data_IF_984409463521
#
_entry.id   IF_984409463521
#
_cell.length_a   1.000
_cell.length_b   1.000
_cell.length_c   1.000
_cell.angle_alpha   90.00
_cell.angle_beta   90.00
_cell.angle_gamma   90.00
#
_symmetry.space_group_name_H-M   'P 1'
#
loop_
_entity.id
_entity.type
_entity.pdbx_description
1 polymer ?
#
# COMPACT_ATOMS: atom_id res chain seq x y z
N UNK A 1 -0.74 -11.00 15.35
CA UNK A 1 -1.14 -9.67 14.58
C UNK A 1 -0.80 -9.62 13.48
N UNK A 2 0.27 -9.58 12.50
CA UNK A 2 0.85 -10.03 11.10
C UNK A 2 0.18 -10.99 10.64
N UNK A 3 0.37 -12.19 11.22
CA UNK A 3 -0.22 -13.51 10.51
C UNK A 3 -2.27 -13.49 10.57
N UNK A 4 -2.40 -12.57 11.71
CA UNK A 4 -3.82 -12.66 12.04
C UNK A 4 -4.27 -12.34 10.86
N UNK A 5 -3.71 -10.34 10.26
CA UNK A 5 -4.57 -9.90 9.58
C UNK A 5 -3.82 -9.99 8.62
N UNK A 6 -3.13 -11.09 7.88
CA UNK A 6 -3.19 -11.66 6.63
C UNK A 6 -3.33 -12.48 6.39
N UNK A 7 -4.22 -13.81 7.37
CA UNK A 7 -5.09 -14.60 6.95
C UNK A 7 -6.53 -14.48 7.08
N UNK A 8 -6.92 -12.87 7.64
CA UNK A 8 -7.98 -12.18 7.46
C UNK A 8 -8.38 -11.47 6.33
N UNK A 9 -7.02 -11.97 5.15
CA UNK A 9 -7.27 -11.49 4.00
C UNK A 9 -8.48 -12.66 2.91
N UNK A 10 -8.06 -13.78 3.24
CA UNK A 10 -9.38 -15.22 2.86
C UNK A 10 -9.84 -15.08 3.54
N UNK A 11 -10.18 -14.72 4.71
CA UNK A 11 -11.50 -15.16 5.43
C UNK A 11 -12.70 -13.92 5.76
N UNK A 12 -12.26 -12.61 5.49
CA UNK A 12 -13.60 -11.67 5.26
C UNK A 12 -14.79 -11.79 4.07
N UNK A 13 -15.81 -11.79 4.35
CA UNK A 13 -17.06 -12.18 3.84
C UNK A 13 -17.44 -11.10 2.39
N UNK A 14 -16.53 -11.25 1.67
CA UNK A 14 -15.52 -11.20 0.15
C UNK A 14 -14.97 -11.82 -0.41
N UNK A 15 -15.39 -13.38 -0.41
CA UNK A 15 -14.81 -13.86 -0.99
C UNK A 15 -14.23 -13.96 -3.10
N UNK A 16 -13.49 -13.25 -3.34
CA UNK A 16 -13.16 -12.30 -4.16
C UNK A 16 -12.39 -13.94 -4.83
N UNK A 17 -13.22 -14.50 -5.46
CA UNK A 17 -12.49 -15.71 -5.72
C UNK A 17 -11.09 -15.69 -6.48
N UNK A 18 -10.15 -15.21 -6.24
CA UNK A 18 -9.18 -14.46 -6.95
C UNK A 18 -7.94 -14.46 -6.28
N UNK A 19 -7.98 -13.98 -4.52
CA UNK A 19 -7.42 -13.83 -3.81
C UNK A 19 -7.37 -14.96 -3.11
N UNK A 20 -7.12 -16.26 -2.85
CA UNK A 20 -7.02 -17.64 -2.07
C UNK A 20 -5.58 -17.63 -1.28
N UNK A 21 -5.81 -18.52 -0.70
CA UNK A 21 -4.65 -19.34 0.29
C UNK A 21 -3.29 -19.37 0.14
N UNK A 22 -3.18 -19.38 -1.24
CA UNK A 22 -1.54 -19.53 -2.39
C UNK A 22 -1.15 -18.22 -2.76
N UNK A 23 -2.13 -17.51 -2.89
CA UNK A 23 -2.01 -16.06 -3.15
C UNK A 23 -1.19 -15.19 -1.75
N UNK A 24 -2.13 -15.61 -0.75
CA UNK A 24 -1.24 -15.21 0.42
C UNK A 24 -0.28 -15.85 0.96
N UNK A 25 0.01 -17.05 1.12
CA UNK A 25 0.73 -17.38 1.26
C UNK A 25 2.48 -16.62 0.57
N UNK A 26 1.76 -16.46 -0.92
CA UNK A 26 2.92 -15.68 -1.98
C UNK A 26 3.18 -14.44 -1.66
N UNK A 27 1.95 -13.62 -0.72
CA UNK A 27 2.32 -12.30 -0.31
C UNK A 27 3.19 -12.72 0.78
N UNK A 28 2.84 -13.34 1.74
CA UNK A 28 4.02 -13.59 2.82
C UNK A 28 5.70 -14.06 2.79
N UNK A 29 5.62 -14.64 1.97
CA UNK A 29 7.06 -14.72 1.39
C UNK A 29 7.59 -13.50 1.00
N UNK A 30 6.74 -13.46 -0.60
CA UNK A 30 7.18 -11.53 -1.36
C UNK A 30 7.71 -10.85 0.09
N UNK A 31 6.80 -10.06 1.24
CA UNK A 31 6.85 -9.29 2.20
C UNK A 31 8.35 -10.06 2.81
N UNK A 32 8.50 -10.90 3.41
CA UNK A 32 9.90 -11.56 4.20
C UNK A 32 11.04 -11.40 3.39
N UNK A 33 10.99 -11.88 2.38
CA UNK A 33 12.00 -12.72 1.37
C UNK A 33 12.86 -11.70 0.07
N UNK A 34 11.61 -10.78 0.02
CA UNK A 34 11.93 -10.36 -1.41
C UNK A 34 11.69 -8.84 -1.04
N UNK A 35 11.45 -8.31 0.18
CA UNK A 35 11.39 -6.84 0.63
C UNK A 35 12.10 -6.22 2.12
N UNK A 36 13.17 -5.77 1.54
CA UNK A 36 13.87 -4.86 3.03
C UNK A 36 12.69 -4.16 3.65
N UNK A 37 13.22 -3.80 5.19
CA UNK A 37 12.74 -3.19 5.91
C UNK A 37 12.19 -1.40 5.27
N UNK A 38 13.12 -0.78 4.12
CA UNK A 38 12.66 0.48 3.95
C UNK A 38 11.78 0.01 2.81
N UNK A 39 11.62 -1.16 1.60
CA UNK A 39 10.96 -1.12 0.64
C UNK A 39 9.35 -1.52 1.35
N UNK A 40 9.09 -2.15 2.99
CA UNK A 40 8.28 -1.82 3.51
C UNK A 40 6.95 -0.61 3.45
N UNK A 41 8.09 0.73 3.41
CA UNK A 41 7.12 1.63 3.24
C UNK A 41 6.68 2.17 2.37
N UNK A 42 6.98 1.42 1.26
CA UNK A 42 6.33 1.44 -0.13
C UNK A 42 6.70 0.38 -0.94
N UNK A 43 5.83 -0.47 -0.12
CA UNK A 43 5.52 -2.06 -1.25
C UNK A 43 4.44 -1.28 -2.38
N UNK A 44 5.07 -2.54 -3.64
CA UNK A 44 4.70 -2.26 -4.92
C UNK A 44 3.97 -3.40 -5.35
N UNK A 45 2.96 -3.21 -5.62
CA UNK A 45 1.70 -4.49 -5.91
C UNK A 45 2.49 -5.03 -7.33
N UNK A 46 2.62 -4.24 -7.94
CA UNK A 46 3.22 -4.34 -9.76
C UNK A 46 4.51 -5.38 -9.45
N UNK A 47 5.45 -5.16 -8.54
CA UNK A 47 6.61 -5.82 -8.62
C UNK A 47 5.82 -7.51 -7.69
N UNK A 48 5.42 -7.26 -6.59
CA UNK A 48 4.42 -8.54 -5.83
C UNK A 48 3.92 -9.39 -7.19
N UNK A 49 2.92 -8.68 -8.33
CA UNK A 49 2.79 -9.72 -9.44
C UNK A 49 3.77 -10.34 -10.29
N UNK A 50 4.82 -9.73 -10.73
CA UNK A 50 6.13 -9.82 -11.24
C UNK A 50 7.02 -10.99 -10.68
N UNK A 51 7.27 -10.60 -9.15
CA UNK A 51 8.27 -11.47 -8.25
C UNK A 51 7.42 -13.03 -8.03
N UNK A 52 6.06 -12.82 -8.33
CA UNK A 52 5.42 -14.10 -7.24
C UNK A 52 4.41 -14.80 -8.36
N UNK A 53 5.05 -14.60 -10.06
CA UNK A 53 4.22 -14.56 -10.88
C UNK A 53 2.69 -15.26 -10.84
N UNK A 54 1.99 -14.05 -10.22
CA UNK A 54 0.64 -13.66 -10.17
C UNK A 54 -0.05 -12.58 -10.83
N UNK A 55 -1.22 -12.85 -11.44
CA UNK A 55 -1.97 -11.55 -12.19
C UNK A 55 -1.65 -10.34 -11.53
N UNK A 56 -1.49 -9.35 -12.52
CA UNK A 56 -1.77 -7.95 -12.06
C UNK A 56 -2.78 -7.61 -11.25
N UNK A 57 -4.02 -7.93 -11.86
CA UNK A 57 -5.61 -7.83 -10.93
C UNK A 57 -5.30 -8.48 -9.33
N UNK A 58 -5.02 -9.58 -9.52
CA UNK A 58 -5.03 -10.33 -8.64
C UNK A 58 -3.89 -9.75 -7.17
N UNK A 59 -3.50 -9.55 -7.79
CA UNK A 59 -1.93 -8.76 -6.76
C UNK A 59 -2.52 -7.07 -6.60
N UNK A 60 -3.20 -6.52 -7.23
CA UNK A 60 -3.43 -5.63 -6.88
C UNK A 60 -5.05 -5.59 -5.69
N UNK A 61 -5.79 -6.54 -6.05
CA UNK A 61 -6.65 -7.20 -4.95
C UNK A 61 -6.05 -7.57 -3.53
N UNK A 62 -5.22 -8.31 -3.48
CA UNK A 62 -4.49 -8.83 -2.55
C UNK A 62 -4.31 -7.76 -1.53
N UNK A 63 -4.05 -6.56 -1.98
CA UNK A 63 -3.59 -5.53 -1.61
C UNK A 63 -4.15 -4.76 -0.59
N UNK A 64 -5.65 -4.57 -1.63
CA UNK A 64 -6.80 -3.62 -0.90
C UNK A 64 -7.00 -4.35 -0.23
N UNK A 65 -7.66 -5.65 -0.15
CA UNK A 65 -8.52 -6.43 1.02
C UNK A 65 -7.30 -6.45 2.21
N UNK A 66 -6.09 -6.38 2.06
CA UNK A 66 -4.98 -6.31 3.12
C UNK A 66 -5.27 -4.68 3.73
N UNK A 67 -5.43 -4.01 2.83
CA UNK A 67 -5.89 -2.18 3.19
C UNK A 67 -6.85 -2.31 4.13
N UNK A 68 -7.59 -3.45 3.62
CA UNK A 68 -9.32 -3.37 4.45
C UNK A 68 -9.02 -4.08 5.88
N UNK A 69 -8.03 -4.87 6.03
CA UNK A 69 -7.91 -5.77 7.09
C UNK A 69 -6.56 -5.17 7.93
N UNK A 70 -6.48 -3.55 8.31
CA UNK A 70 -5.28 -2.90 8.34
C UNK A 70 -4.36 -3.67 8.36
N UNK A 71 -3.25 -4.77 7.47
CA UNK A 71 -2.40 -5.11 7.31
C UNK A 71 -1.37 -4.29 6.78
N UNK A 72 -2.02 -2.98 5.67
CA UNK A 72 -1.30 -2.23 4.89
C UNK A 72 -1.97 -0.68 4.85
N UNK A 73 -1.54 0.25 4.55
CA UNK A 73 -1.75 1.61 4.66
C UNK A 73 -1.53 2.21 3.28
N UNK A 74 -2.57 2.62 2.56
CA UNK A 74 -2.79 3.03 0.92
C UNK A 74 -1.69 4.46 1.09
N UNK A 75 -0.90 4.90 0.53
CA UNK A 75 -0.09 5.93 -0.06
C UNK A 75 0.06 6.17 -1.58
N UNK A 76 -0.20 7.39 -1.58
CA UNK A 76 -0.22 8.10 -3.09
C UNK A 76 0.45 9.16 -3.46
N UNK A 77 1.36 8.70 -4.56
CA UNK A 77 2.16 9.91 -5.01
C UNK A 77 2.14 10.14 -6.54
N UNK A 78 2.14 11.27 -6.54
CA UNK A 78 1.78 11.99 -7.28
C UNK A 78 3.16 12.62 -8.50
N UNK A 79 3.44 12.25 -9.65
CA UNK A 79 4.16 12.65 -10.48
C UNK A 79 3.86 13.82 -10.99
N UNK A 80 4.91 14.93 -11.27
CA UNK A 80 4.52 15.91 -11.64
C UNK A 80 5.44 15.40 -13.03
N UNK A 81 4.89 16.46 -14.57
CA UNK A 81 5.30 16.06 -15.79
C UNK A 81 6.77 16.86 -15.87
N UNK A 82 7.44 17.44 -14.98
CA UNK A 82 9.20 17.54 -14.74
C UNK A 82 9.79 16.78 -13.98
N UNK A 83 9.38 15.32 -13.70
CA UNK A 83 9.76 14.68 -13.42
C UNK A 83 9.89 14.38 -11.54
N UNK A 84 9.17 15.16 -10.64
CA UNK A 84 9.24 15.27 -9.54
C UNK A 84 8.08 14.29 -9.09
N UNK A 85 8.11 13.53 -7.75
CA UNK A 85 7.52 12.49 -7.46
C UNK A 85 7.77 13.01 -5.78
N UNK A 86 6.01 13.29 -5.30
CA UNK A 86 5.79 13.57 -4.10
C UNK A 86 4.07 12.87 -3.22
N UNK A 87 4.58 12.51 -1.73
CA UNK A 87 3.27 11.84 -1.35
C UNK A 87 1.83 12.81 -1.14
N UNK A 88 1.32 12.50 -1.99
CA UNK A 88 -0.28 13.55 -1.52
C UNK A 88 -1.28 12.81 -0.96
N UNK A 89 -1.68 13.80 0.19
CA UNK A 89 -2.52 13.00 1.42
C UNK A 89 -4.09 13.48 1.27
N UNK A 90 -3.93 14.43 0.21
CA UNK A 90 -5.54 15.09 -0.14
C UNK A 90 -5.70 15.27 -1.63
N UNK A 91 -6.32 14.39 -2.34
CA UNK A 91 -6.46 14.51 -3.98
C UNK A 91 -7.13 15.23 -4.96
N UNK A 92 -7.86 16.07 -3.81
CA UNK A 92 -8.95 17.10 -4.42
C UNK A 92 -7.99 18.38 -3.88
N UNK A 93 -6.57 18.51 -3.12
CA UNK A 93 -5.81 19.52 -3.37
C UNK A 93 -5.40 20.19 -4.07
N UNK A 94 -5.33 21.10 -4.28
CA UNK A 94 -4.11 21.69 -5.62
C UNK A 94 -2.97 21.85 -4.79
N UNK A 95 -1.55 21.18 -5.76
CA UNK A 95 -0.61 21.65 -5.43
C UNK A 95 0.45 22.00 -6.62
N UNK A 96 1.55 22.45 -5.85
CA UNK A 96 2.45 22.95 -6.70
C UNK A 96 3.64 21.92 -7.10
N UNK A 97 3.52 21.92 -8.30
CA UNK A 97 5.31 21.11 -9.11
C UNK A 97 6.51 22.10 -8.61
N UNK A 98 7.85 21.23 -8.61
CA UNK A 98 9.04 22.30 -8.77
C UNK A 98 9.01 22.95 -9.83
N UNK A 99 8.40 22.62 -11.05
CA UNK A 99 8.67 23.28 -12.49
C UNK A 99 7.47 24.93 -12.52
N UNK A 100 6.47 24.61 -11.10
CA UNK A 100 5.95 26.02 -10.47
C UNK A 100 4.43 25.70 -11.18
N UNK A 101 4.23 24.35 -11.54
CA UNK A 101 2.53 24.18 -12.55
C UNK A 101 1.95 23.70 -10.96
N UNK A 102 0.93 24.08 -11.22
CA UNK A 102 -0.26 23.80 -10.82
C UNK A 102 -1.06 22.96 -10.93
N UNK A 103 -1.21 21.74 -9.88
CA UNK A 103 -2.31 20.90 -10.37
C UNK A 103 -3.06 20.66 -9.46
N UNK A 104 -4.04 19.86 -9.59
CA UNK A 104 -4.97 18.78 -8.69
C UNK A 104 -5.51 17.70 -8.80
N UNK A 105 -4.45 16.31 -8.05
CA UNK A 105 -4.52 15.07 -8.16
C UNK A 105 -5.54 14.41 -8.87
N UNK A 106 -6.35 14.81 -8.20
CA UNK A 106 -7.66 13.68 -8.62
C UNK A 106 -8.19 13.82 -10.32
N UNK A 107 -7.88 14.69 -10.66
CA UNK A 107 -8.00 15.55 -12.25
C UNK A 107 -7.06 14.35 -13.54
N UNK A 108 -6.02 14.05 -12.53
CA UNK A 108 -4.70 13.61 -13.64
C UNK A 108 -4.17 12.31 -12.76
N UNK A 109 -5.31 10.99 -12.87
CA UNK A 109 -5.20 9.79 -12.30
C UNK A 109 -4.25 9.16 -12.46
N UNK A 110 -3.74 9.23 -13.73
CA UNK A 110 -2.83 8.56 -14.45
C UNK A 110 -1.31 9.03 -14.07
N UNK A 111 -0.98 9.73 -13.21
CA UNK A 111 -0.20 10.29 -12.55
C UNK A 111 -0.25 9.95 -11.21
N UNK A 112 -1.17 9.10 -10.98
CA UNK A 112 -0.90 9.30 -8.84
C UNK A 112 -0.77 7.57 -9.28
N UNK A 113 0.55 7.53 -8.70
CA UNK A 113 0.78 5.88 -7.84
C UNK A 113 0.24 5.33 -6.96
N UNK A 114 0.30 4.29 -6.76
CA UNK A 114 -0.28 3.68 -5.38
C UNK A 114 0.61 2.91 -5.02
N UNK A 115 1.04 3.25 -3.50
CA UNK A 115 2.08 2.05 -2.70
C UNK A 115 1.52 2.16 -1.40
N UNK A 116 1.64 0.68 -0.95
CA UNK A 116 1.03 0.12 0.65
C UNK A 116 2.29 0.35 1.21
N UNK A 117 2.50 1.09 2.36
CA UNK A 117 2.99 1.29 3.66
C UNK A 117 2.55 -0.40 4.60
N UNK A 118 3.31 -1.18 4.88
CA UNK A 118 2.89 -2.34 5.71
C UNK A 118 2.92 -1.31 7.31
N UNK A 119 2.16 -2.17 7.94
CA UNK A 119 1.51 -1.52 9.22
C UNK A 119 1.75 -2.25 10.32
N UNK A 120 2.66 -3.93 10.32
CA UNK A 120 2.88 -4.56 11.29
C UNK A 120 4.19 -5.34 10.87
N UNK A 121 4.98 -5.55 11.97
CA UNK A 121 6.36 -5.93 11.39
C UNK A 121 6.43 -7.61 10.98
N UNK A 122 6.83 -8.35 10.37
CA UNK A 122 6.56 -9.54 9.49
C UNK A 122 7.13 -10.44 10.32
N UNK A 123 6.34 -11.70 10.72
CA UNK A 123 6.80 -12.56 11.85
C UNK A 123 6.44 -14.01 10.66
N UNK A 124 6.98 -14.90 11.26
CA UNK A 124 6.92 -16.45 10.92
C UNK A 124 5.28 -16.49 11.55
N UNK A 125 4.60 -17.67 10.43
CA UNK A 125 2.92 -17.43 10.49
C UNK A 125 3.24 -18.62 10.26
N UNK A 126 2.31 -19.87 10.85
CA UNK A 126 2.02 -20.99 10.96
C UNK A 126 1.31 -21.15 9.55
N UNK A 127 2.06 -21.47 8.70
CA UNK A 127 1.85 -22.48 7.67
C UNK A 127 2.85 -23.28 7.30
N UNK A 128 2.21 -24.53 6.58
CA UNK A 128 2.82 -25.66 6.35
C UNK A 128 4.17 -25.70 6.23
N UNK A 129 5.19 -25.75 6.21
CA UNK A 129 6.83 -25.40 5.49
C UNK A 129 7.39 -24.19 5.61
N UNK A 130 6.91 -23.01 6.25
CA UNK A 130 7.80 -21.63 6.21
C UNK A 130 8.58 -21.50 7.72
N UNK A 131 9.76 -22.05 7.54
CA UNK A 131 10.94 -21.61 8.16
C UNK A 131 11.91 -21.21 7.33
N UNK A 132 11.04 -19.44 7.03
CA UNK A 132 12.36 -18.35 6.40
C UNK A 132 12.65 -17.93 7.15
N UNK A 133 14.07 -17.52 6.17
CA UNK A 133 15.10 -17.16 6.99
C UNK A 133 14.85 -15.19 6.06
N UNK A 134 15.47 -14.41 7.80
CA UNK A 134 15.55 -13.02 7.07
C UNK A 134 16.37 -12.80 6.52
N UNK A 135 16.25 -12.15 5.45
CA UNK A 135 17.54 -11.47 4.47
C UNK A 135 18.21 -10.33 5.56
N UNK A 136 19.38 -10.32 5.87
CA UNK A 136 20.18 -9.83 6.35
C UNK A 136 20.53 -8.62 5.62
N UNK A 137 20.06 -6.85 5.61
CA UNK A 137 19.86 -6.18 4.72
C UNK A 137 21.38 -5.75 4.26
N UNK A 138 21.86 -6.01 2.88
CA UNK A 138 22.73 -5.50 2.20
C UNK A 138 22.04 -4.47 1.37
N UNK A 139 22.79 -3.59 1.53
CA UNK A 139 22.53 -2.29 1.02
C UNK A 139 22.58 -2.14 -0.78
N UNK A 140 21.37 -2.72 -1.20
CA UNK A 140 21.45 -3.04 -2.79
C UNK A 140 20.53 -1.41 -2.96
N UNK A 141 21.27 -0.87 -4.05
CA UNK A 141 20.51 0.00 -4.60
C UNK A 141 18.80 0.63 -3.97
N UNK A 142 18.70 1.79 -4.31
CA UNK A 142 16.73 2.43 -4.38
C UNK A 142 16.47 1.94 -5.78
N UNK A 143 16.34 0.82 -5.95
CA UNK A 143 15.59 0.28 -7.31
C UNK A 143 13.96 0.70 -6.60
N UNK A 144 13.26 1.44 -6.25
CA UNK A 144 11.92 2.00 -6.12
C UNK A 144 11.66 2.03 -8.19
N UNK A 145 10.90 0.67 -7.95
CA UNK A 145 10.40 0.54 -9.33
C UNK A 145 9.66 1.58 -9.83
N UNK A 146 9.95 2.63 -10.98
CA UNK A 146 9.76 3.37 -11.58
C UNK A 146 8.14 3.39 -12.25
N UNK A 147 7.52 1.58 -12.08
CA UNK A 147 6.28 1.12 -13.07
C UNK A 147 5.41 0.62 -11.60
N UNK A 148 4.15 1.40 -11.28
CA UNK A 148 3.49 0.64 -10.19
C UNK A 148 2.25 1.13 -10.83
N UNK A 149 1.19 0.61 -10.46
CA UNK A 149 -0.10 0.95 -10.64
C UNK A 149 -0.66 2.55 -10.40
N UNK A 150 -1.39 3.07 -11.51
CA UNK A 150 -1.79 4.54 -10.94
C UNK A 150 -3.05 3.98 -11.04
N UNK A 151 -4.01 5.56 -10.05
CA UNK A 151 -4.96 4.77 -9.85
C UNK A 151 -5.92 5.09 -10.96
N UNK A 152 -6.00 5.58 -12.25
CA UNK A 152 -6.23 5.33 -13.22
C UNK A 152 -6.18 3.73 -14.08
N UNK A 153 -5.46 2.97 -13.49
CA UNK A 153 -4.94 1.83 -13.74
C UNK A 153 -6.21 0.86 -12.88
N UNK A 154 -6.00 1.03 -11.55
CA UNK A 154 -6.82 0.50 -11.08
C UNK A 154 -8.49 0.86 -11.34
N UNK A 155 -8.59 2.04 -11.68
CA UNK A 155 -9.94 2.13 -11.81
C UNK A 155 -10.13 1.45 -13.11
N UNK A 156 -9.53 0.96 -14.30
CA UNK A 156 -9.88 0.32 -15.62
C UNK A 156 -9.99 -0.99 -14.59
N UNK A 157 -9.23 -1.89 -14.51
CA UNK A 157 -9.24 -3.32 -13.93
C UNK A 157 -9.50 -3.76 -12.86
N UNK A 158 -10.54 -2.99 -12.02
CA UNK A 158 -11.25 -3.27 -11.04
C UNK A 158 -12.28 -2.13 -10.47
N UNK A 159 -12.19 -1.10 -11.33
CA UNK A 159 -13.51 -0.02 -11.26
C UNK A 159 -13.32 0.84 -10.00
N UNK A 160 -13.53 2.09 -10.52
CA UNK A 160 -13.43 3.16 -9.98
C UNK A 160 -13.92 3.33 -8.33
N UNK A 161 -15.00 2.51 -7.65
CA UNK A 161 -15.32 2.15 -6.41
C UNK A 161 -13.96 1.74 -5.61
N UNK A 162 -13.07 1.05 -5.97
CA UNK A 162 -11.86 0.29 -5.06
C UNK A 162 -10.87 1.29 -4.79
N UNK A 163 -11.10 2.31 -5.89
CA UNK A 163 -9.90 3.84 -5.20
C UNK A 163 -10.90 4.29 -4.71
N UNK A 164 -11.72 4.94 -4.49
CA UNK A 164 -12.52 5.88 -3.84
C UNK A 164 -12.99 5.06 -2.19
N UNK A 165 -12.74 3.78 -2.50
CA UNK A 165 -12.82 3.07 -0.74
C UNK A 165 -11.70 3.26 -0.48
N UNK A 166 -10.19 3.02 -0.98
CA UNK A 166 -9.11 3.70 -0.33
C UNK A 166 -8.95 4.91 -0.28
N UNK A 167 -8.99 5.81 -1.06
CA UNK A 167 -8.76 7.34 -0.34
C UNK A 167 -9.70 7.38 1.27
N UNK A 168 -10.70 6.88 1.07
CA UNK A 168 -11.96 7.27 1.96
C UNK A 168 -11.18 6.44 3.34
N UNK A 169 -10.33 5.15 3.13
CA UNK A 169 -9.97 4.14 4.01
C UNK A 169 -8.71 5.04 4.49
N UNK A 170 -7.86 5.48 3.90
CA UNK A 170 -6.71 6.89 4.07
C UNK A 170 -7.18 8.11 4.92
N UNK A 171 -8.32 8.63 4.79
CA UNK A 171 -8.98 9.88 5.34
C UNK A 171 -9.12 9.48 6.70
N UNK A 172 -9.85 8.19 6.57
CA UNK A 172 -10.33 7.93 8.08
C UNK A 172 -9.07 7.75 9.01
N UNK A 173 -8.25 6.53 8.64
CA UNK A 173 -6.92 6.56 9.23
C UNK A 173 -6.21 8.10 9.48
N UNK A 174 -5.98 8.64 8.78
CA UNK A 174 -5.21 10.02 9.08
C UNK A 174 -6.25 10.73 10.39
N UNK A 175 -7.31 10.81 10.01
CA UNK A 175 -8.00 11.36 11.01
C UNK A 175 -7.77 11.04 12.42
N UNK A 176 -8.22 9.62 12.26
CA UNK A 176 -8.00 8.73 13.53
C UNK A 176 -6.63 9.34 14.09
N UNK A 177 -5.52 8.97 13.44
CA UNK A 177 -4.33 9.15 13.91
C UNK A 177 -3.98 10.97 14.29
N UNK A 178 -4.46 12.01 13.64
CA UNK A 178 -4.59 13.01 14.36
C UNK A 178 -5.38 13.34 15.41
N UNK A 179 -6.46 13.13 15.77
CA UNK A 179 -7.26 12.84 16.92
C UNK A 179 -6.38 12.44 18.18
N UNK A 180 -5.72 11.53 17.97
CA UNK A 180 -4.87 10.99 19.47
C UNK A 180 -3.57 11.86 19.21
N UNK A 181 -3.05 12.34 18.72
CA UNK A 181 -2.00 13.61 18.18
C UNK A 181 -2.36 14.93 19.38
N UNK A 182 -3.27 15.29 18.61
CA UNK A 182 -4.45 16.75 19.14
C UNK A 182 -4.92 16.17 20.57
N UNK A 183 -4.73 15.69 21.26
CA UNK A 183 -5.55 15.04 22.78
C UNK A 183 -4.04 15.06 23.74
N UNK A 184 -2.89 15.44 23.08
CA UNK A 184 -1.63 15.84 24.13
C UNK A 184 -1.62 17.04 24.60
N UNK A 185 -2.88 18.32 24.36
CA UNK A 185 -2.52 19.57 24.34
C UNK A 185 -3.54 19.54 25.78
N UNK A 186 -2.79 18.97 26.95
CA UNK A 186 -3.95 18.80 28.26
C UNK A 186 -3.09 18.34 29.27
N UNK A 187 -2.17 19.03 29.59
CA UNK A 187 -1.34 19.51 30.88
C UNK A 187 -1.81 20.85 31.16
N UNK A 188 -2.76 20.58 31.75
CA UNK A 188 -3.19 21.73 32.25
C UNK A 188 -1.95 22.12 33.80
N UNK A 189 -1.59 23.21 33.48
CA UNK A 189 -0.45 23.42 35.05
C UNK A 189 -1.56 24.41 35.56
N UNK A 190 -1.76 23.15 36.73
CA UNK A 190 -1.96 23.90 37.97
C UNK A 190 -1.21 24.50 38.85
#
# INVERSE_FOLDING_TARGET
MYCDKLKSIVRKDSVDPDVDEIVIQKLDKFIKEKTTMRERQKLNPYRFSIEMQISQETAIKAFIIGAKCELFFPRFYYSCSCGDQFEVSNLNSEIQCTCEKKVVPEIDRARLFLYFKLLEKPTPCDWEGNRGIFPLDFLESEGYGTENFTLADVDRLLGREYTEDLISLRKCRDAVFKSFLGKEDGFASS
#
